data_IF_704747306139
#
_entry.id   IF_704747306139
#
_cell.length_a   1.000
_cell.length_b   1.000
_cell.length_c   1.000
_cell.angle_alpha   90.00
_cell.angle_beta   90.00
_cell.angle_gamma   90.00
#
_symmetry.space_group_name_H-M   'P 1'
#
loop_
_entity.id
_entity.type
_entity.pdbx_description
1 polymer ?
#
# COMPACT_ATOMS: atom_id res chain seq x y z
N UNK A 1 -7.90 11.81 0.76
CA UNK A 1 -7.26 10.50 1.07
C UNK A 1 -7.39 9.79 2.93
N UNK A 2 -8.11 8.54 2.44
CA UNK A 2 -8.19 7.68 3.63
C UNK A 2 -7.11 8.03 4.84
N UNK A 3 -5.91 7.94 4.80
CA UNK A 3 -4.42 8.14 5.52
C UNK A 3 -4.83 9.13 6.03
N UNK A 4 -4.96 10.39 5.35
CA UNK A 4 -4.69 11.47 5.64
C UNK A 4 -6.19 12.10 6.46
N UNK A 5 -6.76 11.32 6.88
CA UNK A 5 -7.75 11.87 8.30
C UNK A 5 -7.24 12.21 9.39
N UNK A 6 -8.23 13.11 9.83
CA UNK A 6 -7.39 13.68 11.22
C UNK A 6 -7.37 12.36 12.30
N UNK A 7 -8.08 11.74 12.53
CA UNK A 7 -8.03 10.73 13.66
C UNK A 7 -6.43 10.04 13.69
N UNK A 8 -6.01 9.45 12.07
CA UNK A 8 -5.33 8.56 12.18
C UNK A 8 -3.94 9.90 12.40
N UNK A 9 -3.97 11.23 11.60
CA UNK A 9 -3.04 11.88 11.72
C UNK A 9 -2.46 11.81 13.16
N UNK A 10 -3.66 12.18 14.13
CA UNK A 10 -3.51 12.19 15.35
C UNK A 10 -2.88 11.29 16.39
N UNK A 11 -3.62 9.64 15.72
CA UNK A 11 -2.51 8.79 16.55
C UNK A 11 -1.53 8.50 15.97
N UNK A 12 -0.87 8.26 14.87
CA UNK A 12 0.51 8.63 14.26
C UNK A 12 1.34 9.77 15.75
N UNK A 13 0.60 10.89 15.31
CA UNK A 13 1.08 12.01 16.10
C UNK A 13 2.18 11.52 17.52
N UNK A 14 0.90 10.82 17.94
CA UNK A 14 0.53 10.46 19.52
C UNK A 14 1.51 9.58 19.96
N UNK A 15 2.42 8.53 18.62
CA UNK A 15 3.49 7.73 18.96
C UNK A 15 4.76 8.25 19.16
N UNK A 16 4.54 9.45 18.61
CA UNK A 16 5.84 10.62 18.41
C UNK A 16 7.00 10.02 16.86
N UNK A 17 5.92 9.29 15.38
CA UNK A 17 6.44 9.14 14.63
C UNK A 17 6.48 10.26 13.55
N UNK A 18 7.44 10.62 12.90
CA UNK A 18 7.41 11.36 11.66
C UNK A 18 6.28 11.03 10.20
N UNK A 19 6.05 11.64 9.92
CA UNK A 19 4.76 11.61 9.03
C UNK A 19 5.15 12.07 7.94
N UNK A 20 4.53 11.84 6.46
CA UNK A 20 4.64 12.55 5.14
C UNK A 20 3.68 11.49 4.75
N UNK A 21 2.92 12.53 4.06
CA UNK A 21 1.55 12.41 3.58
C UNK A 21 0.74 13.95 2.68
N UNK A 22 0.23 12.79 1.78
CA UNK A 22 -0.22 13.64 0.44
C UNK A 22 -1.87 14.27 0.96
N UNK A 23 -2.01 15.76 1.16
CA UNK A 23 -3.25 16.32 1.25
C UNK A 23 -3.77 17.03 0.12
N UNK A 24 -5.13 17.03 0.11
CA UNK A 24 -5.84 17.39 -0.88
C UNK A 24 -5.62 19.03 -1.25
N UNK A 25 -5.86 19.54 -1.94
CA UNK A 25 -5.91 20.67 -2.16
C UNK A 25 -6.87 22.27 -1.56
N UNK A 26 -8.25 21.48 -1.21
CA UNK A 26 -9.34 22.12 -0.65
C UNK A 26 -8.88 22.16 1.15
N UNK A 27 -7.90 21.44 1.58
CA UNK A 27 -7.49 21.38 2.77
C UNK A 27 -7.51 22.61 3.43
N UNK A 28 -7.78 23.19 5.04
CA UNK A 28 -7.69 24.45 5.29
C UNK A 28 -6.70 24.23 5.80
N UNK A 29 -5.47 25.28 5.99
CA UNK A 29 -4.08 25.74 6.58
C UNK A 29 -4.38 27.48 6.74
N UNK A 30 -3.24 27.51 7.53
CA UNK A 30 -3.02 28.81 8.14
C UNK A 30 -1.60 28.73 8.09
N UNK A 31 -1.10 30.20 8.05
CA UNK A 31 0.29 30.54 7.99
C UNK A 31 0.39 31.50 8.77
N UNK A 32 -0.54 32.32 9.36
CA UNK A 32 -1.22 32.88 10.91
C UNK A 32 -2.09 31.85 10.98
N UNK A 33 -1.62 31.75 13.07
CA UNK A 33 -2.99 31.02 13.13
C UNK A 33 -4.17 32.20 13.66
N UNK A 34 -5.29 31.05 12.73
CA UNK A 34 -6.59 32.30 12.71
C UNK A 34 -7.50 32.67 11.43
N UNK A 35 -6.23 32.76 10.28
CA UNK A 35 -6.27 33.12 8.66
C UNK A 35 -6.75 31.95 7.97
N UNK A 36 -7.84 31.08 7.82
CA UNK A 36 -8.07 29.53 7.23
C UNK A 36 -8.19 29.77 5.71
N UNK A 37 -6.57 29.76 5.08
CA UNK A 37 -7.21 29.37 3.46
C UNK A 37 -6.91 27.98 3.16
N UNK A 38 -7.37 28.17 1.95
CA UNK A 38 -7.16 26.49 0.95
C UNK A 38 -5.68 26.15 0.61
N UNK A 39 -5.48 25.07 0.51
CA UNK A 39 -3.65 24.77 0.30
C UNK A 39 -3.46 25.22 -1.33
N UNK A 40 -4.11 25.11 -1.98
CA UNK A 40 -4.39 25.88 -3.74
C UNK A 40 -4.49 27.31 -3.32
N UNK A 41 -4.97 27.76 -2.68
CA UNK A 41 -4.49 29.22 -2.78
C UNK A 41 -3.20 29.85 -2.12
N UNK A 42 -2.47 28.96 -1.24
CA UNK A 42 -1.16 29.05 -1.12
C UNK A 42 0.09 29.39 -2.07
N UNK A 43 0.93 30.00 -2.22
CA UNK A 43 2.53 29.95 -2.69
C UNK A 43 3.30 29.42 -1.94
N UNK A 44 3.26 27.97 -2.08
CA UNK A 44 4.49 27.15 -1.40
C UNK A 44 5.81 27.07 -2.06
N UNK A 45 6.81 27.82 -1.36
CA UNK A 45 7.89 27.96 -1.95
C UNK A 45 9.06 26.31 -2.31
N UNK A 46 9.42 26.38 -2.33
CA UNK A 46 10.68 25.13 -2.70
C UNK A 46 11.06 24.20 -1.46
N UNK A 47 11.70 25.11 -0.25
CA UNK A 47 12.11 24.76 0.61
C UNK A 47 10.72 24.67 1.83
N UNK A 48 9.18 24.61 1.27
CA UNK A 48 8.20 24.18 2.12
C UNK A 48 8.05 25.54 2.89
N UNK A 49 6.69 25.43 3.29
CA UNK A 49 6.01 26.51 3.94
C UNK A 49 5.61 25.46 5.62
N UNK A 50 5.68 26.47 6.27
CA UNK A 50 5.37 26.16 8.05
C UNK A 50 3.83 26.74 8.85
N UNK A 51 2.77 25.86 8.46
CA UNK A 51 1.59 26.05 8.24
C UNK A 51 1.00 25.48 9.37
N UNK A 52 -0.27 26.08 9.77
CA UNK A 52 -1.40 25.49 11.14
C UNK A 52 -2.41 24.59 9.88
N UNK A 53 -2.50 23.36 10.35
CA UNK A 53 -3.38 22.43 9.65
C UNK A 53 -4.66 22.12 10.87
N UNK A 54 -5.92 22.84 9.82
CA UNK A 54 -6.83 22.84 10.91
C UNK A 54 -6.54 21.13 11.76
N UNK A 55 -7.59 21.30 13.08
CA UNK A 55 -7.58 20.23 13.88
C UNK A 55 -6.43 19.52 14.06
N UNK A 56 -5.25 19.41 13.79
CA UNK A 56 -4.25 18.92 13.95
C UNK A 56 -2.91 19.80 14.54
N UNK A 57 -2.29 20.72 13.95
CA UNK A 57 -1.68 21.45 14.56
C UNK A 57 -0.52 21.85 13.03
N UNK A 58 0.87 22.49 13.52
CA UNK A 58 1.67 22.96 13.16
C UNK A 58 2.18 21.66 12.35
N UNK A 59 2.74 21.80 11.06
CA UNK A 59 3.11 20.82 10.08
C UNK A 59 4.24 21.99 9.22
N UNK A 60 4.59 21.16 8.05
CA UNK A 60 5.51 21.47 6.90
C UNK A 60 4.62 21.25 5.95
N UNK A 61 4.45 22.19 4.67
CA UNK A 61 3.82 22.23 4.02
C UNK A 61 5.09 22.10 2.46
N UNK A 62 4.98 20.45 1.76
CA UNK A 62 5.25 20.90 0.49
C UNK A 62 4.83 21.18 -0.92
N UNK A 63 5.09 21.28 -2.24
CA UNK A 63 4.46 21.22 -3.12
C UNK A 63 5.34 20.66 -4.24
N UNK A 64 5.09 19.34 -5.07
CA UNK A 64 5.69 19.10 -6.33
C UNK A 64 4.44 19.16 -7.65
N UNK A 65 5.15 19.13 -9.11
CA UNK A 65 4.95 18.76 -9.99
C UNK A 65 4.61 17.46 -10.57
N UNK A 66 3.93 16.52 -10.29
CA UNK A 66 3.51 15.10 -11.30
C UNK A 66 2.81 15.29 -12.20
N UNK A 67 3.53 14.85 -13.04
CA UNK A 67 2.92 14.97 -14.67
C UNK A 67 2.17 16.35 -14.67
N UNK A 68 1.27 16.78 -15.23
CA UNK A 68 0.37 17.95 -15.11
C UNK A 68 -0.64 18.46 -14.04
N UNK A 69 -0.34 17.35 -12.85
CA UNK A 69 -0.86 17.93 -11.46
C UNK A 69 0.29 18.06 -11.09
N UNK A 70 -0.28 19.30 -9.88
CA UNK A 70 0.27 20.15 -8.93
C UNK A 70 0.03 19.20 -8.00
N UNK A 71 0.28 18.13 -7.05
CA UNK A 71 0.26 17.84 -5.77
C UNK A 71 0.96 18.67 -4.37
N UNK A 72 0.65 18.83 -2.74
CA UNK A 72 0.66 18.77 -1.99
C UNK A 72 1.18 17.84 -1.11
N UNK A 73 1.71 18.01 0.02
CA UNK A 73 2.08 17.12 0.61
C UNK A 73 2.40 18.14 1.96
N UNK A 74 2.14 17.19 3.27
CA UNK A 74 2.59 17.97 4.61
C UNK A 74 3.90 16.74 5.24
N UNK A 75 4.56 17.34 6.10
CA UNK A 75 5.40 16.61 6.38
C UNK A 75 4.95 17.31 7.80
N UNK A 76 4.91 16.27 8.73
CA UNK A 76 4.88 16.25 10.63
C UNK A 76 6.35 15.66 10.73
N UNK A 77 7.03 16.14 11.82
CA UNK A 77 8.22 15.80 12.59
C UNK A 77 7.90 15.44 13.59
N UNK A 78 8.58 14.28 14.83
CA UNK A 78 8.00 14.66 16.19
C UNK A 78 8.74 15.73 17.03
N UNK A 79 9.60 16.68 15.92
CA UNK A 79 10.08 17.40 16.67
C UNK A 79 10.15 19.13 15.91
N UNK A 80 9.37 20.36 16.93
CA UNK A 80 8.89 21.25 15.76
C UNK A 80 10.49 21.83 15.39
N UNK A 81 11.54 21.86 16.06
CA UNK A 81 12.49 22.19 15.58
C UNK A 81 13.52 21.31 14.43
N UNK A 82 13.36 20.42 14.60
CA UNK A 82 13.70 19.18 13.12
C UNK A 82 12.55 19.38 12.25
N UNK A 83 11.33 20.33 12.44
CA UNK A 83 10.41 20.41 11.48
C UNK A 83 10.38 21.61 10.83
N UNK A 84 11.13 22.64 11.41
CA UNK A 84 11.55 24.07 11.06
C UNK A 84 13.26 23.84 10.07
N UNK A 85 14.08 22.86 10.53
CA UNK A 85 15.25 22.51 9.64
C UNK A 85 14.72 22.01 8.56
N UNK A 86 13.82 20.91 8.63
CA UNK A 86 13.39 19.92 7.58
C UNK A 86 13.50 20.52 6.19
N UNK A 87 14.24 20.41 4.85
CA UNK A 87 13.86 21.39 3.76
C UNK A 87 14.25 20.04 2.62
N UNK A 88 13.66 20.67 1.30
CA UNK A 88 13.46 20.10 0.25
C UNK A 88 14.04 18.86 -0.43
N UNK A 89 15.36 18.61 -0.02
CA UNK A 89 16.77 17.78 -0.02
C UNK A 89 15.60 16.24 1.08
N UNK A 90 15.91 16.69 1.96
CA UNK A 90 14.77 15.53 3.01
C UNK A 90 13.56 14.75 2.79
N UNK A 91 12.49 16.18 2.11
CA UNK A 91 11.26 16.16 1.67
C UNK A 91 11.70 15.02 0.37
N UNK A 92 12.70 15.35 -0.80
CA UNK A 92 12.54 14.54 -1.88
C UNK A 92 13.36 13.10 -1.53
N UNK A 93 13.85 12.79 -0.68
CA UNK A 93 14.45 11.43 -0.40
C UNK A 93 13.33 10.68 0.35
N UNK A 94 12.39 11.32 1.27
CA UNK A 94 11.86 10.97 1.79
C UNK A 94 10.12 10.34 0.84
N UNK A 95 9.80 11.52 0.12
CA UNK A 95 8.91 11.28 -0.76
C UNK A 95 9.19 10.46 -2.05
N UNK A 96 10.54 9.95 -2.37
CA UNK A 96 11.03 8.69 -3.14
C UNK A 96 10.79 7.47 -2.63
N UNK A 97 11.02 7.39 -1.33
CA UNK A 97 10.54 6.17 -0.93
C UNK A 97 8.63 5.97 -0.63
N UNK A 98 8.02 7.02 -1.23
CA UNK A 98 6.30 6.47 -1.46
C UNK A 98 6.15 5.43 -2.35
N UNK A 99 7.16 5.49 -3.46
CA UNK A 99 6.86 3.99 -4.46
C UNK A 99 7.30 2.50 -3.69
N UNK A 100 7.91 2.48 -2.36
CA UNK A 100 7.71 1.42 -1.59
C UNK A 100 6.54 0.99 -1.54
N UNK A 101 5.67 2.23 -0.87
CA UNK A 101 4.43 1.84 -0.23
C UNK A 101 3.40 1.38 -1.57
N UNK A 102 3.49 1.73 -2.32
CA UNK A 102 2.95 1.22 -3.83
C UNK A 102 3.12 0.07 -4.51
N UNK A 103 4.60 -0.49 -4.17
CA UNK A 103 4.68 -1.71 -4.25
C UNK A 103 4.25 -2.80 -3.48
N UNK A 104 4.43 -2.11 -2.05
CA UNK A 104 3.97 -3.47 -0.77
C UNK A 104 2.18 -3.86 -1.37
N UNK A 105 1.59 -2.48 -1.59
CA UNK A 105 0.50 -2.94 -1.86
C UNK A 105 0.12 -3.51 -3.11
N UNK A 106 0.89 -3.14 -3.95
CA UNK A 106 0.63 -4.46 -5.15
C UNK A 106 0.93 -5.64 -4.88
N UNK A 107 2.51 -5.60 -3.85
CA UNK A 107 2.67 -7.03 -3.74
C UNK A 107 1.64 -7.78 -2.79
N UNK A 108 0.95 -7.58 -1.68
CA UNK A 108 0.06 -7.77 -0.97
C UNK A 108 -1.04 -8.04 -1.50
N UNK A 109 -1.62 -7.79 -2.48
CA UNK A 109 -2.90 -7.57 -2.71
C UNK A 109 -2.84 -8.56 -4.27
N UNK A 110 -1.71 -9.17 -5.09
CA UNK A 110 -1.41 -9.27 -6.40
C UNK A 110 -0.89 -11.11 -5.79
N UNK A 111 0.15 -11.01 -5.02
CA UNK A 111 1.09 -12.19 -4.63
C UNK A 111 0.91 -13.00 -3.58
N UNK A 112 0.17 -12.28 -2.91
CA UNK A 112 0.13 -12.40 -1.37
C UNK A 112 -1.82 -12.71 -0.93
N UNK A 113 -2.70 -12.32 -1.79
CA UNK A 113 -3.80 -12.59 -2.03
C UNK A 113 -4.87 -12.25 -0.94
N UNK A 114 -4.28 -10.49 0.03
CA UNK A 114 -5.32 -10.12 0.74
C UNK A 114 -6.65 -9.90 0.82
N UNK A 115 -6.99 -9.78 -0.49
CA UNK A 115 -8.27 -9.53 -0.88
C UNK A 115 -8.62 -10.73 -0.99
N UNK A 116 -8.74 -11.34 -1.34
CA UNK A 116 -8.99 -12.37 -2.07
C UNK A 116 -9.83 -13.75 -0.90
N UNK A 117 -10.53 -13.15 0.15
CA UNK A 117 -10.45 -14.51 1.33
C UNK A 117 -12.27 -14.53 0.70
N UNK A 118 -12.73 -16.01 1.10
CA UNK A 118 -14.04 -16.04 0.48
C UNK A 118 -15.03 -16.54 1.89
N UNK A 119 -14.20 -16.06 3.10
CA UNK A 119 -15.10 -16.60 4.79
C UNK A 119 -15.68 -14.69 5.18
N UNK A 120 -16.77 -14.92 5.61
CA UNK A 120 -17.46 -13.79 6.14
C UNK A 120 -17.25 -13.68 7.91
N UNK A 121 -17.07 -14.40 8.62
CA UNK A 121 -16.64 -14.08 9.90
C UNK A 121 -15.39 -13.43 10.13
N UNK A 122 -15.45 -12.94 11.33
CA UNK A 122 -14.42 -11.74 11.67
C UNK A 122 -12.73 -12.61 12.17
N UNK A 123 -13.05 -13.82 12.65
CA UNK A 123 -11.87 -14.40 13.10
C UNK A 123 -11.04 -14.74 12.03
N UNK A 124 -11.62 -16.01 10.64
CA UNK A 124 -11.45 -16.21 9.53
C UNK A 124 -10.41 -14.90 8.56
N UNK A 125 -11.22 -14.10 8.66
CA UNK A 125 -11.02 -12.73 7.97
C UNK A 125 -9.99 -12.12 8.43
N UNK A 126 -9.49 -12.08 9.74
CA UNK A 126 -8.38 -11.76 10.62
C UNK A 126 -6.98 -12.39 10.23
N UNK A 127 -7.55 -13.67 10.30
CA UNK A 127 -6.27 -15.53 10.07
C UNK A 127 -5.55 -15.08 8.53
N UNK A 128 -6.66 -14.74 7.90
CA UNK A 128 -5.98 -14.54 6.35
C UNK A 128 -5.47 -13.43 6.01
N UNK A 129 -5.77 -12.48 6.54
CA UNK A 129 -5.18 -10.86 6.69
C UNK A 129 -3.84 -11.27 7.21
N UNK A 130 -3.10 -11.73 8.23
CA UNK A 130 -2.13 -12.32 9.09
C UNK A 130 -1.77 -12.99 8.38
N UNK A 131 -2.12 -14.19 8.17
CA UNK A 131 -1.39 -15.32 6.78
C UNK A 131 -0.85 -14.54 5.66
N UNK A 132 -1.66 -13.72 5.00
CA UNK A 132 -1.36 -13.02 3.84
C UNK A 132 0.11 -11.56 4.18
N UNK A 133 0.13 -11.32 5.54
CA UNK A 133 0.99 -10.31 6.00
C UNK A 133 2.46 -11.39 6.02
N UNK A 134 2.04 -12.34 6.48
CA UNK A 134 3.44 -13.23 7.02
C UNK A 134 4.16 -13.96 5.80
N UNK A 135 2.88 -14.39 4.66
CA UNK A 135 3.93 -14.43 3.46
C UNK A 135 4.91 -13.22 2.35
N UNK A 136 4.23 -11.69 2.85
CA UNK A 136 4.83 -10.30 2.21
C UNK A 136 6.36 -10.80 3.38
N UNK A 137 6.42 -10.78 3.97
CA UNK A 137 7.38 -10.78 5.18
C UNK A 137 8.43 -11.81 4.56
N UNK A 138 8.02 -13.19 4.21
CA UNK A 138 8.55 -14.53 4.28
C UNK A 138 9.62 -14.42 2.58
N UNK A 139 8.20 -13.47 1.49
CA UNK A 139 8.68 -13.08 0.33
C UNK A 139 9.94 -12.16 0.27
N UNK A 140 9.52 -11.50 1.19
CA UNK A 140 11.02 -10.38 1.38
C UNK A 140 11.87 -10.74 1.71
N UNK A 141 11.86 -11.76 2.75
CA UNK A 141 13.26 -12.74 3.08
C UNK A 141 14.08 -13.31 2.36
N UNK A 142 13.39 -13.94 1.35
CA UNK A 142 14.07 -14.70 -0.04
C UNK A 142 14.30 -13.70 -1.17
N UNK A 143 13.87 -12.24 -1.08
CA UNK A 143 14.37 -11.55 -1.91
C UNK A 143 15.70 -11.22 -1.40
N UNK A 144 15.55 -10.93 0.13
CA UNK A 144 17.33 -10.50 0.27
C UNK A 144 18.01 -11.28 0.49
N UNK A 145 18.10 -12.57 0.89
CA UNK A 145 18.82 -13.58 0.94
C UNK A 145 19.45 -14.07 -0.56
N UNK A 146 18.91 -13.59 -1.70
CA UNK A 146 18.97 -13.65 -2.86
C UNK A 146 18.54 -14.99 -3.60
N UNK A 147 17.59 -15.61 -2.81
CA UNK A 147 16.85 -16.79 -3.11
C UNK A 147 15.67 -16.82 -4.08
N UNK A 148 15.52 -15.38 -4.82
CA UNK A 148 14.27 -14.82 -5.62
C UNK A 148 14.94 -13.42 -5.81
N UNK A 149 15.22 -13.27 -7.21
CA UNK A 149 15.13 -12.30 -8.27
C UNK A 149 14.36 -11.49 -7.66
N UNK A 150 12.87 -12.06 -8.65
CA UNK A 150 11.59 -11.35 -8.90
C UNK A 150 10.59 -11.80 -8.31
N UNK A 151 9.83 -11.78 -7.29
CA UNK A 151 8.62 -12.56 -7.12
C UNK A 151 7.48 -12.70 -7.88
N UNK A 152 7.42 -12.22 -8.74
CA UNK A 152 6.06 -11.89 -10.12
C UNK A 152 6.38 -12.95 -11.16
N UNK A 153 7.71 -12.91 -11.47
CA UNK A 153 8.32 -13.75 -12.21
C UNK A 153 8.43 -15.44 -11.57
N UNK A 154 8.68 -15.61 -10.27
CA UNK A 154 8.66 -16.80 -9.96
C UNK A 154 7.17 -17.23 -9.29
N UNK A 155 6.39 -16.40 -9.36
CA UNK A 155 4.89 -16.61 -9.38
C UNK A 155 4.17 -17.49 -10.35
N UNK A 156 4.91 -16.43 -11.59
CA UNK A 156 4.20 -17.11 -12.65
C UNK A 156 4.85 -18.37 -13.44
N UNK A 157 6.27 -18.50 -13.24
CA UNK A 157 6.94 -19.71 -13.46
C UNK A 157 6.51 -21.19 -12.56
N UNK A 158 6.03 -20.93 -11.39
CA UNK A 158 4.99 -21.66 -10.86
C UNK A 158 3.78 -21.82 -11.02
N UNK A 159 3.04 -21.39 -11.32
CA UNK A 159 1.72 -21.60 -12.44
C UNK A 159 2.00 -21.82 -13.16
N UNK A 160 2.71 -21.49 -14.47
CA UNK A 160 3.42 -22.62 -15.30
C UNK A 160 3.31 -24.06 -15.29
N UNK A 161 4.74 -24.00 -14.49
CA UNK A 161 5.01 -25.13 -14.06
C UNK A 161 3.46 -26.31 -13.72
N UNK A 162 2.77 -25.75 -12.66
CA UNK A 162 1.06 -26.57 -12.39
C UNK A 162 0.51 -26.56 -13.51
N UNK A 163 0.50 -25.54 -14.20
CA UNK A 163 -1.24 -26.02 -15.22
C UNK A 163 -0.12 -26.85 -16.40
N UNK A 164 1.14 -26.62 -16.71
CA UNK A 164 1.58 -27.74 -17.59
C UNK A 164 1.97 -29.25 -17.05
N UNK A 165 2.18 -29.53 -15.94
CA UNK A 165 1.99 -30.36 -15.44
C UNK A 165 0.70 -31.42 -15.44
N UNK A 166 -0.16 -30.49 -15.22
CA UNK A 166 -2.10 -30.69 -15.23
C UNK A 166 -2.33 -31.04 -16.51
N UNK A 167 -2.30 -30.42 -17.64
CA UNK A 167 -2.45 -30.55 -18.98
C UNK A 167 -1.93 -31.86 -19.23
N UNK A 168 -0.58 -32.17 -19.29
CA UNK A 168 0.38 -33.00 -19.44
C UNK A 168 -0.21 -34.52 -19.12
N UNK A 169 -0.30 -34.63 -17.68
CA UNK A 169 -0.95 -35.42 -17.06
C UNK A 169 -2.39 -35.65 -17.48
N UNK A 170 -3.59 -34.95 -17.74
CA UNK A 170 -4.79 -35.19 -18.87
C UNK A 170 -4.45 -35.39 -20.19
N UNK A 171 -3.30 -35.17 -21.04
CA UNK A 171 -3.15 -35.72 -21.97
C UNK A 171 -2.85 -37.01 -22.09
N UNK A 172 -2.34 -37.42 -21.31
CA UNK A 172 -1.72 -38.58 -20.87
C UNK A 172 -2.60 -39.90 -20.49
N UNK A 173 -3.03 -39.62 -19.63
CA UNK A 173 -4.50 -39.84 -18.75
C UNK A 173 -5.50 -39.91 -19.68
N UNK A 174 -5.68 -40.52 -21.00
CA UNK A 174 -7.06 -39.95 -21.64
C UNK A 174 -8.12 -40.73 -20.55
N UNK A 175 -7.52 -41.37 -19.89
CA UNK A 175 -8.94 -42.33 -19.34
C UNK A 175 -9.95 -41.43 -18.33
N UNK A 176 -9.55 -40.33 -18.28
CA UNK A 176 -10.68 -39.23 -17.72
C UNK A 176 -11.82 -39.29 -18.78
N UNK A 177 -11.45 -39.22 -19.93
CA UNK A 177 -12.50 -38.68 -20.72
C UNK A 177 -13.30 -40.45 -21.24
N UNK A 178 -13.44 -41.05 -20.93
CA UNK A 178 -13.73 -42.39 -20.67
C UNK A 178 -15.27 -42.16 -20.35
N UNK A 179 -16.41 -41.92 -21.19
CA UNK A 179 -17.97 -42.10 -20.42
C UNK A 179 -18.37 -43.18 -19.17
N UNK A 180 -17.48 -44.16 -19.34
CA UNK A 180 -18.10 -45.15 -18.31
C UNK A 180 -17.59 -45.00 -17.05
N UNK A 181 -16.53 -44.00 -16.74
CA UNK A 181 -15.94 -43.80 -15.75
C UNK A 181 -17.05 -42.54 -14.69
N UNK A 182 -17.72 -41.95 -16.00
CA UNK A 182 -18.46 -40.43 -15.31
C UNK A 182 -19.68 -41.06 -15.22
N UNK A 183 -20.35 -42.20 -15.52
CA UNK A 183 -21.59 -42.68 -15.53
C UNK A 183 -21.09 -43.56 -14.10
N UNK A 184 -20.34 -43.98 -13.21
CA UNK A 184 -20.35 -44.75 -12.29
C UNK A 184 -20.42 -43.84 -11.12
N UNK A 185 -19.97 -42.27 -11.13
CA UNK A 185 -20.05 -41.64 -10.22
C UNK A 185 -21.29 -41.03 -9.97
N UNK A 186 -22.24 -41.09 -10.28
CA UNK A 186 -23.69 -40.28 -10.43
C UNK A 186 -24.24 -40.78 -9.02
N UNK A 187 -24.43 -39.79 -7.77
CA UNK A 187 -25.00 -40.41 -6.33
C UNK A 187 -26.54 -40.95 -6.80
N UNK A 188 -27.27 -41.50 -6.23
CA UNK A 188 -28.47 -42.32 -6.36
C UNK A 188 -29.34 -40.87 -6.09
N UNK A 189 -30.32 -41.11 -7.11
CA UNK A 189 -31.38 -39.89 -7.15
C UNK A 189 -32.53 -40.70 -6.42
N UNK A 190 -32.61 -39.98 -4.91
CA UNK A 190 -33.34 -40.02 -3.97
C UNK A 190 -34.86 -39.41 -4.01
#
# INVERSE_FOLDING_TARGET
SWYSCIDNLKAVKNHQIGLLFAIESNRKVSVEKGTWTSVKELSVPTEGLVVWLREFGLVKLFRTQLKDQLRHYVVLMPNTQVQETFQEKEFQELHAHHWKIEQYHRMIKQVCHVESFQVRGKIPILNHVFASLCSYIYLQKMQINEWMVNVYRWQRSLYTAVVEAFVTDFIVNKDFLNPNILSANKPPIN
#
